data_IF_431619792779
#
_entry.id   IF_431619792779
#
_cell.length_a   1.000
_cell.length_b   1.000
_cell.length_c   1.000
_cell.angle_alpha   90.00
_cell.angle_beta   90.00
_cell.angle_gamma   90.00
#
_symmetry.space_group_name_H-M   'P 1'
#
loop_
_entity.id
_entity.type
_entity.pdbx_description
1 polymer ?
#
# COMPACT_ATOMS: atom_id res chain seq x y z
N UNK A 1 11.03 -0.66 17.45
CA UNK A 1 9.98 0.48 17.45
C UNK A 1 9.24 0.21 16.77
N UNK A 2 7.59 0.98 17.27
CA UNK A 2 6.32 0.77 16.28
C UNK A 2 6.63 1.67 15.05
N UNK A 3 6.34 0.68 13.50
CA UNK A 3 6.85 1.25 12.26
C UNK A 3 5.27 2.39 11.92
N UNK A 4 5.46 3.30 11.59
CA UNK A 4 3.85 3.93 10.81
C UNK A 4 4.12 3.57 9.54
N UNK A 5 2.95 2.80 9.11
CA UNK A 5 2.81 2.64 7.70
C UNK A 5 2.02 3.42 7.09
N UNK A 6 2.08 3.47 5.78
CA UNK A 6 1.29 4.02 4.55
C UNK A 6 0.61 2.77 3.81
N UNK A 7 -0.72 2.96 3.65
CA UNK A 7 -0.98 1.61 2.61
C UNK A 7 -1.79 2.53 1.43
N UNK A 8 -1.46 1.76 0.67
CA UNK A 8 -1.70 2.79 -1.02
C UNK A 8 -2.44 1.64 -1.31
N UNK A 9 -3.65 1.70 -1.66
CA UNK A 9 -4.73 0.67 -2.72
C UNK A 9 -5.77 1.41 -3.09
N UNK A 10 -6.71 0.74 -4.09
CA UNK A 10 -7.44 0.81 -5.41
C UNK A 10 -9.07 1.06 -3.95
N UNK A 11 -8.79 2.57 -4.01
CA UNK A 11 -10.49 2.85 -2.61
C UNK A 11 -11.37 1.94 -2.93
N UNK A 12 -12.38 2.02 -4.32
CA UNK A 12 -13.50 1.74 -4.89
C UNK A 12 -13.51 0.25 -5.10
N UNK A 13 -12.58 -0.46 -5.39
CA UNK A 13 -12.99 -1.82 -5.60
C UNK A 13 -12.37 -2.58 -4.16
N UNK A 14 -11.47 -2.06 -3.87
CA UNK A 14 -10.06 -3.25 -2.89
C UNK A 14 -10.65 -3.21 -1.20
N UNK A 15 -11.30 -1.67 -1.00
CA UNK A 15 -11.54 -1.72 0.21
C UNK A 15 -12.47 -2.91 1.54
N UNK A 16 -12.79 -3.38 1.05
CA UNK A 16 -13.35 -4.58 1.75
C UNK A 16 -12.47 -5.67 2.02
N UNK A 17 -11.08 -5.82 1.32
CA UNK A 17 -9.69 -7.01 1.51
C UNK A 17 -8.57 -5.93 1.63
N UNK A 18 -8.57 -4.80 1.60
CA UNK A 18 -7.77 -3.90 2.59
C UNK A 18 -7.99 -3.74 3.79
N UNK A 19 -8.89 -4.11 4.22
CA UNK A 19 -9.34 -3.86 5.55
C UNK A 19 -9.42 -5.34 6.55
N UNK A 20 -9.27 -6.53 5.88
CA UNK A 20 -8.66 -6.91 6.66
C UNK A 20 -7.52 -6.95 6.96
N UNK A 21 -6.70 -6.72 5.99
CA UNK A 21 -5.11 -6.67 5.83
C UNK A 21 -4.76 -5.56 6.92
N UNK A 22 -5.45 -4.43 6.57
CA UNK A 22 -4.67 -2.87 7.88
C UNK A 22 -5.56 -3.70 9.31
N UNK A 23 -6.83 -4.10 9.23
CA UNK A 23 -6.67 -4.12 10.59
C UNK A 23 -5.97 -5.40 11.29
N UNK A 24 -5.45 -6.62 10.50
CA UNK A 24 -4.31 -7.00 10.49
C UNK A 24 -3.23 -6.84 11.30
N UNK A 25 -3.01 -5.66 10.85
CA UNK A 25 -1.68 -5.09 11.15
C UNK A 25 -2.00 -3.79 12.22
N UNK A 26 -3.22 -3.19 12.78
CA UNK A 26 -3.33 -2.33 13.59
C UNK A 26 -3.73 -2.72 15.16
N UNK A 27 -3.86 -4.34 14.88
CA UNK A 27 -4.16 -4.87 16.23
C UNK A 27 -2.79 -5.74 17.17
N UNK A 28 -1.76 -5.38 16.11
CA UNK A 28 -0.37 -5.48 16.31
C UNK A 28 0.31 -4.58 17.47
N UNK A 29 1.07 -5.12 18.36
CA UNK A 29 1.63 -4.35 19.29
C UNK A 29 2.37 -2.89 18.59
N UNK A 30 3.68 -3.82 17.87
CA UNK A 30 4.02 -2.97 16.90
C UNK A 30 3.16 -2.08 15.54
N UNK A 31 2.58 -2.40 15.50
CA UNK A 31 1.70 -1.87 14.01
C UNK A 31 0.69 -0.22 14.32
N UNK A 32 1.58 0.45 13.75
CA UNK A 32 -0.05 1.57 13.26
C UNK A 32 0.71 2.03 12.05
N UNK A 33 -0.28 2.87 11.44
CA UNK A 33 -1.00 3.06 10.38
C UNK A 33 -1.35 4.24 9.99
N UNK A 34 -1.16 5.02 9.05
CA UNK A 34 -2.29 5.78 8.73
C UNK A 34 -3.59 5.89 8.75
N UNK A 35 -4.48 7.30 9.57
CA UNK A 35 -5.79 6.74 9.34
C UNK A 35 -6.46 6.65 7.86
N UNK A 36 -7.53 5.25 8.39
CA UNK A 36 -8.15 5.21 7.21
C UNK A 36 -8.89 6.37 6.45
N UNK A 37 -8.96 6.48 5.11
CA UNK A 37 -9.50 7.78 5.02
C UNK A 37 -10.79 6.68 3.23
N UNK A 38 -11.51 7.12 3.24
CA UNK A 38 -12.96 6.69 2.38
C UNK A 38 -12.64 7.07 1.33
N UNK A 39 -13.99 7.31 0.91
CA UNK A 39 -14.36 7.89 -0.72
C UNK A 39 -14.68 8.89 -0.08
N UNK A 40 -15.24 9.32 0.76
CA UNK A 40 -15.68 10.68 0.90
C UNK A 40 -14.52 11.82 1.36
N UNK A 41 -13.45 11.04 2.20
CA UNK A 41 -12.25 12.16 2.53
C UNK A 41 -11.79 12.56 1.29
N UNK A 42 -11.48 11.22 0.26
CA UNK A 42 -10.90 11.28 -1.30
C UNK A 42 -11.74 12.86 -2.00
N UNK A 43 -13.09 12.33 -2.23
CA UNK A 43 -13.35 13.21 -2.67
C UNK A 43 -14.04 14.94 -2.04
N UNK A 44 -13.23 14.67 -0.77
CA UNK A 44 -13.00 16.30 -0.20
C UNK A 44 -11.62 16.44 -0.39
N UNK A 45 -10.47 15.90 -0.32
CA UNK A 45 -9.18 16.29 -0.57
C UNK A 45 -8.88 16.48 -1.72
N UNK A 46 -9.99 16.35 -3.71
CA UNK A 46 -10.40 16.83 -4.58
C UNK A 46 -10.28 18.19 -4.46
N UNK A 47 -11.50 18.83 -3.35
CA UNK A 47 -11.81 19.79 -3.25
C UNK A 47 -11.34 20.97 -2.60
N UNK A 48 -10.03 20.72 -2.12
CA UNK A 48 -9.45 21.65 -1.17
C UNK A 48 -8.04 21.84 -2.22
N UNK A 49 -7.64 23.58 -1.43
CA UNK A 49 -6.71 23.78 -2.71
C UNK A 49 -5.45 23.11 -2.38
N UNK A 50 -4.77 22.93 -3.02
CA UNK A 50 -3.18 21.66 -3.25
C UNK A 50 -3.49 20.29 -3.43
N UNK A 51 -5.08 19.95 -3.39
CA UNK A 51 -5.75 19.17 -3.78
C UNK A 51 -5.12 17.73 -2.92
N UNK A 52 -5.26 16.12 -4.14
CA UNK A 52 -5.41 14.71 -3.51
C UNK A 52 -3.34 14.82 -3.72
N UNK A 53 -2.63 15.56 -3.72
CA UNK A 53 -0.85 15.35 -3.78
C UNK A 53 -1.04 16.08 -2.71
N UNK A 54 -1.53 17.23 -2.13
CA UNK A 54 -0.83 17.79 -0.88
C UNK A 54 -1.18 16.44 0.05
N UNK A 55 -2.37 16.54 -0.32
CA UNK A 55 -2.94 15.39 1.05
C UNK A 55 -2.22 14.07 0.90
N UNK A 56 -0.89 13.34 -0.05
CA UNK A 56 -1.02 12.16 0.12
C UNK A 56 0.83 12.61 0.47
N UNK A 57 1.51 13.70 0.28
CA UNK A 57 2.49 14.09 1.10
C UNK A 57 1.89 14.44 2.58
N UNK A 58 1.25 14.64 3.17
CA UNK A 58 0.54 14.64 4.28
C UNK A 58 0.57 13.52 4.84
N UNK A 59 0.24 12.29 4.34
CA UNK A 59 0.21 11.24 4.63
C UNK A 59 1.08 10.22 4.54
N UNK A 60 2.25 10.33 3.25
CA UNK A 60 3.93 9.95 3.63
C UNK A 60 4.39 10.95 4.94
N UNK A 61 4.39 11.50 5.22
CA UNK A 61 4.70 12.12 6.27
C UNK A 61 4.84 11.59 7.59
N UNK A 62 5.92 11.41 8.01
CA UNK A 62 6.05 9.95 9.51
C UNK A 62 5.90 8.58 9.49
N UNK A 63 6.30 8.33 7.91
CA UNK A 63 5.97 6.88 7.63
C UNK A 63 7.23 6.13 7.30
N UNK A 64 7.38 5.42 7.37
CA UNK A 64 9.05 4.60 7.22
C UNK A 64 8.31 3.66 6.12
N UNK A 65 7.67 3.03 5.97
CA UNK A 65 7.17 2.25 5.01
C UNK A 65 5.59 2.01 4.28
N UNK A 66 5.73 2.21 2.98
CA UNK A 66 4.37 2.21 2.07
C UNK A 66 4.00 0.52 1.64
N UNK A 67 2.87 0.43 1.95
CA UNK A 67 2.42 -1.14 1.61
C UNK A 67 1.44 -0.88 0.43
N UNK A 68 1.48 -1.36 -0.71
CA UNK A 68 0.92 -1.46 -2.34
C UNK A 68 0.10 -2.77 -1.85
N UNK A 69 -1.04 -2.33 -1.37
CA UNK A 69 -2.34 -3.37 -1.52
C UNK A 69 -2.86 -3.63 -2.97
N UNK A 70 -2.48 -4.42 -3.64
CA UNK A 70 -3.16 -4.31 -5.04
C UNK A 70 -3.84 -5.58 -5.18
N UNK A 71 -4.69 -5.21 -5.94
CA UNK A 71 -5.90 -6.13 -6.98
C UNK A 71 -6.08 -5.81 -8.25
N UNK A 72 -6.87 -6.58 -9.15
CA UNK A 72 -6.79 -6.54 -10.40
C UNK A 72 -6.80 -5.28 -11.37
N UNK A 73 -7.29 -3.96 -10.55
CA UNK A 73 -7.55 -2.80 -11.14
C UNK A 73 -5.97 -2.04 -10.81
N UNK A 74 -5.67 -1.97 -9.16
CA UNK A 74 -4.78 -0.90 -8.94
C UNK A 74 -3.61 -0.39 -9.32
N UNK A 75 -3.30 -1.26 -10.40
CA UNK A 75 -1.98 -0.72 -11.54
C UNK A 75 -2.89 0.38 -12.17
N UNK A 76 -3.76 0.27 -12.43
CA UNK A 76 -4.26 1.53 -13.45
C UNK A 76 -4.65 2.76 -12.62
N UNK A 77 -4.45 2.79 -11.70
CA UNK A 77 -5.02 4.34 -10.47
C UNK A 77 -3.74 4.69 -10.43
N UNK A 78 -3.91 6.34 -11.29
CA UNK A 78 -2.65 7.04 -11.40
C UNK A 78 -2.20 7.64 -9.63
N UNK A 79 -3.00 8.03 -8.57
CA UNK A 79 -2.68 8.07 -7.46
C UNK A 79 -2.00 6.90 -6.86
N UNK A 80 -1.88 5.69 -7.10
CA UNK A 80 -1.48 4.56 -6.46
C UNK A 80 -0.02 5.26 -7.37
N UNK A 81 0.45 4.97 -8.13
CA UNK A 81 1.08 5.00 -9.20
C UNK A 81 2.26 6.22 -8.52
N UNK A 82 1.35 7.37 -8.29
CA UNK A 82 2.16 8.89 -8.18
C UNK A 82 2.39 8.51 -6.60
N UNK A 83 1.94 7.92 -5.43
CA UNK A 83 2.28 7.54 -4.04
C UNK A 83 3.27 6.32 -4.16
N UNK A 84 3.56 5.30 -4.90
CA UNK A 84 4.32 4.61 -5.01
C UNK A 84 6.03 5.18 -5.52
N UNK A 85 5.65 6.18 -6.35
CA UNK A 85 6.83 7.26 -7.14
C UNK A 85 7.30 8.07 -6.12
N UNK A 86 6.32 8.77 -4.94
CA UNK A 86 6.82 9.69 -4.02
C UNK A 86 7.75 8.97 -2.78
N UNK A 87 6.87 7.50 -2.88
CA UNK A 87 7.58 6.64 -1.22
C UNK A 87 8.73 6.91 -1.91
N UNK A 88 9.48 6.64 -3.39
CA UNK A 88 10.38 5.91 -3.23
C UNK A 88 11.35 7.27 -3.73
N UNK A 89 10.88 8.40 -3.72
CA UNK A 89 11.52 9.41 -4.13
C UNK A 89 12.22 9.70 -2.41
N UNK A 90 11.29 9.97 -1.88
CA UNK A 90 10.89 10.03 -0.29
C UNK A 90 12.31 9.06 0.87
N UNK A 91 12.66 7.56 0.09
CA UNK A 91 13.69 6.93 0.53
C UNK A 91 12.90 5.75 1.49
N UNK A 92 10.95 5.71 1.26
CA UNK A 92 10.91 4.77 2.35
C UNK A 92 11.34 3.42 1.42
N UNK A 93 10.59 2.60 2.54
CA UNK A 93 10.27 1.01 2.31
C UNK A 93 9.40 0.83 1.56
N UNK A 94 9.08 -0.01 0.60
CA UNK A 94 7.99 -0.18 -0.15
C UNK A 94 8.22 -2.16 -0.46
N UNK A 95 6.65 -2.48 0.18
CA UNK A 95 6.01 -3.67 -0.32
C UNK A 95 5.18 -3.60 -1.05
N UNK A 96 4.74 -4.51 -2.25
CA UNK A 96 3.74 -4.90 -2.62
C UNK A 96 3.27 -6.52 -2.19
N UNK A 97 1.49 -6.39 -1.97
CA UNK A 97 0.95 -7.28 -1.65
C UNK A 97 -0.48 -7.69 -2.31
N UNK A 98 -0.34 -8.55 -3.06
CA UNK A 98 -1.67 -9.20 -3.94
C UNK A 98 -2.48 -9.38 -3.10
N UNK A 99 -3.72 -8.97 -3.22
CA UNK A 99 -4.46 -9.43 -2.20
C UNK A 99 -5.83 -9.96 -2.70
N UNK A 100 -5.62 -10.42 -4.30
CA UNK A 100 -6.97 -10.78 -4.95
C UNK A 100 -7.48 -12.52 -4.05
N UNK A 101 -6.65 -12.93 -3.78
CA UNK A 101 -6.95 -14.62 -3.22
C UNK A 101 -7.78 -14.35 -1.44
N UNK A 102 -7.76 -13.18 -1.31
CA UNK A 102 -8.63 -12.63 -0.11
C UNK A 102 -10.34 -12.51 -0.44
N UNK A 103 -11.07 -13.73 0.37
CA UNK A 103 -11.97 -13.70 0.42
C UNK A 103 -12.88 -12.46 1.05
N UNK A 104 -13.67 -11.84 0.40
CA UNK A 104 -14.26 -10.09 0.93
C UNK A 104 -15.86 -10.61 0.65
N UNK A 105 -16.25 -10.36 2.15
CA UNK A 105 -17.76 -10.63 2.46
C UNK A 105 -18.76 -10.34 1.19
N UNK A 106 -19.56 -11.05 0.43
CA UNK A 106 -19.99 -10.62 -0.76
C UNK A 106 -19.74 -10.45 -1.81
N UNK A 107 -18.10 -11.23 -2.19
CA UNK A 107 -17.49 -10.94 -3.08
C UNK A 107 -16.95 -11.90 -3.96
N UNK A 108 -16.73 -12.66 -2.74
CA UNK A 108 -15.21 -13.91 -3.31
C UNK A 108 -14.12 -13.50 -2.62
N UNK A 109 -13.38 -14.42 -4.23
CA UNK A 109 -11.77 -14.31 -4.13
C UNK A 109 -12.04 -13.02 -5.56
N UNK A 110 -11.11 -12.37 -6.25
CA UNK A 110 -10.79 -11.62 -7.20
C UNK A 110 -9.78 -12.50 -8.28
N UNK A 111 -9.88 -12.11 -9.44
CA UNK A 111 -8.65 -12.29 -10.59
C UNK A 111 -7.54 -11.43 -10.23
N UNK A 112 -6.46 -11.82 -10.14
CA UNK A 112 -5.10 -11.62 -9.73
C UNK A 112 -4.53 -10.51 -10.84
N UNK A 113 -4.34 -9.40 -9.89
CA UNK A 113 -3.92 -8.52 -10.42
C UNK A 113 -2.53 -8.18 -11.19
N UNK A 114 -2.41 -7.28 -12.32
CA UNK A 114 -0.64 -6.71 -12.06
C UNK A 114 -0.12 -5.74 -11.16
N UNK A 115 1.26 -6.12 -11.36
CA UNK A 115 1.50 -5.62 -9.70
C UNK A 115 2.28 -4.00 -10.08
N UNK A 116 1.60 -2.80 -9.09
CA UNK A 116 1.85 -1.70 -9.86
C UNK A 116 3.42 -1.09 -9.54
N UNK A 117 4.07 -1.97 -9.07
CA UNK A 117 5.81 -1.66 -9.07
C UNK A 117 5.92 -1.68 -10.70
N UNK A 118 5.43 -2.53 -11.29
CA UNK A 118 6.26 -2.67 -12.78
C UNK A 118 5.94 -1.60 -13.52
N UNK A 119 5.26 -0.54 -13.62
CA UNK A 119 4.69 0.52 -14.24
C UNK A 119 5.40 1.49 -13.39
N UNK A 120 6.13 1.57 -12.56
CA UNK A 120 6.89 2.88 -11.92
C UNK A 120 8.33 2.49 -11.85
N UNK A 121 8.79 2.95 -12.89
CA UNK A 121 10.60 3.09 -13.21
C UNK A 121 11.31 4.31 -12.57
N UNK A 122 12.57 3.80 -11.63
CA UNK A 122 13.39 4.84 -11.27
C UNK A 122 14.90 4.14 -12.11
N UNK A 123 15.83 4.81 -12.08
CA UNK A 123 17.21 4.84 -12.59
C UNK A 123 16.82 3.62 -13.65
N UNK A 124 16.24 3.98 -14.37
CA UNK A 124 16.05 3.02 -15.80
C UNK A 124 15.62 1.58 -15.20
N UNK A 125 15.25 1.18 -14.34
CA UNK A 125 14.80 -0.06 -14.13
C UNK A 125 13.00 0.35 -13.22
N UNK A 126 12.68 -1.38 -13.61
CA UNK A 126 11.06 -1.25 -12.60
C UNK A 126 10.97 -1.21 -11.19
N UNK A 127 10.46 -0.82 -10.46
CA UNK A 127 10.55 -0.98 -8.85
C UNK A 127 10.00 -2.21 -8.72
N UNK A 128 9.91 -3.14 -9.18
CA UNK A 128 9.50 -4.32 -8.95
C UNK A 128 10.89 -4.98 -8.78
N UNK A 129 12.09 -4.35 -9.45
CA UNK A 129 13.49 -5.67 -9.71
C UNK A 129 13.92 -5.05 -8.14
N UNK A 130 13.35 -3.74 -7.30
CA UNK A 130 14.18 -3.47 -6.62
C UNK A 130 13.27 -3.34 -5.20
N UNK A 131 12.19 -3.60 -5.56
CA UNK A 131 11.40 -3.86 -4.12
C UNK A 131 10.65 -5.53 -4.04
N UNK A 132 10.17 -5.60 -2.92
CA UNK A 132 9.65 -6.97 -3.01
C UNK A 132 7.98 -7.03 -2.79
N UNK A 133 7.85 -8.33 -3.55
CA UNK A 133 6.04 -8.97 -4.03
C UNK A 133 5.75 -9.98 -3.46
N UNK A 134 4.35 -9.59 -2.44
CA UNK A 134 4.54 -11.11 -1.81
C UNK A 134 2.46 -11.46 -2.21
N UNK A 135 2.14 -12.31 -1.89
CA UNK A 135 0.47 -12.41 -2.25
C UNK A 135 -0.25 -12.92 -1.01
N UNK A 136 -1.42 -12.33 -0.43
CA UNK A 136 -1.53 -12.09 1.03
C UNK A 136 -1.67 -13.36 1.63
N UNK A 137 -2.41 -14.55 0.74
CA UNK A 137 -3.21 -15.86 1.38
C UNK A 137 -1.64 -16.87 1.30
N UNK A 138 -0.93 -17.08 0.24
CA UNK A 138 -0.09 -18.15 -0.58
C UNK A 138 0.94 -17.53 0.31
N UNK A 139 1.45 -16.81 0.96
CA UNK A 139 2.83 -16.52 1.49
C UNK A 139 2.21 -16.09 3.02
N UNK A 140 1.43 -16.35 3.34
CA UNK A 140 0.67 -16.44 4.93
C UNK A 140 0.53 -14.99 5.64
N UNK A 141 0.40 -14.14 5.08
CA UNK A 141 0.62 -12.43 5.71
C UNK A 141 0.18 -12.21 7.06
N UNK A 142 -1.15 -12.83 6.93
CA UNK A 142 -1.75 -12.96 8.30
C UNK A 142 -0.54 -13.34 9.58
N UNK A 143 0.26 -13.93 9.16
CA UNK A 143 1.61 -13.71 9.87
C UNK A 143 2.64 -13.29 9.48
N UNK A 144 2.98 -13.28 8.34
CA UNK A 144 4.32 -12.79 7.83
C UNK A 144 4.49 -11.50 7.34
N UNK A 145 3.34 -10.69 7.38
CA UNK A 145 3.18 -9.30 7.13
C UNK A 145 4.19 -7.92 7.66
N UNK A 146 4.34 -8.53 9.48
CA UNK A 146 5.00 -7.20 10.11
C UNK A 146 6.85 -7.81 9.74
N UNK A 147 6.95 -9.06 9.47
CA UNK A 147 8.51 -9.44 8.82
C UNK A 147 8.22 -8.42 7.49
N UNK A 148 7.71 -8.94 6.58
CA UNK A 148 7.98 -7.77 5.32
C UNK A 148 8.13 -6.57 5.56
N UNK A 149 7.18 -5.74 6.24
CA UNK A 149 7.30 -4.54 6.58
C UNK A 149 8.82 -3.96 7.62
N UNK A 150 9.78 -5.10 8.19
CA UNK A 150 10.12 -4.58 8.61
C UNK A 150 11.94 -4.87 7.52
N UNK A 151 11.86 -6.09 6.85
CA UNK A 151 12.63 -6.20 6.22
C UNK A 151 12.56 -4.81 5.26
N UNK A 152 11.26 -3.95 4.45
CA UNK A 152 11.17 -3.28 3.87
C UNK A 152 11.82 -2.01 4.05
N UNK A 153 11.76 -1.34 5.04
CA UNK A 153 12.26 -0.43 6.03
C UNK A 153 13.97 -0.34 6.41
N UNK A 154 14.14 -2.08 6.53
CA UNK A 154 15.39 -1.96 7.23
C UNK A 154 16.16 -2.06 5.61
N UNK A 155 15.79 -2.27 4.72
CA UNK A 155 16.22 -2.12 3.65
C UNK A 155 16.68 -0.59 3.05
N UNK A 156 15.59 -0.14 3.44
CA UNK A 156 15.64 1.11 3.12
C UNK A 156 16.26 2.55 4.18
N UNK A 157 16.95 1.52 5.72
CA UNK A 157 17.51 2.72 6.46
C UNK A 157 17.14 3.32 6.86
N UNK A 158 15.29 3.02 7.23
CA UNK A 158 14.75 3.35 8.20
C UNK A 158 14.31 2.81 9.31
#
# INVERSE_FOLDING_TARGET
>A
MARQVFFSFHYRRDVKRVMQVRNSWLIRPEGQATPFFDKADFEEAKRRAGGIERWIEEQLKGTSVTVVLFGAETYTRPWVLHEIKRSYELGKGIVAIDIHSINAPGQGTDIQGRNPLDYVTANGRALSNLYRTYDWVRDDGYKNMHLWIEAAANAAGR
#
